data_IF_227779007267
#
_entry.id   IF_227779007267
#
_cell.length_a   1.000
_cell.length_b   1.000
_cell.length_c   1.000
_cell.angle_alpha   90.00
_cell.angle_beta   90.00
_cell.angle_gamma   90.00
#
_symmetry.space_group_name_H-M   'P 1'
#
loop_
_entity.id
_entity.type
_entity.pdbx_description
1 polymer ?
#
# COMPACT_ATOMS: atom_id res chain seq x y z
N UNK A 1 53.94 -10.79 6.74
CA UNK A 1 53.35 -10.61 6.11
C UNK A 1 52.31 -9.74 5.62
N UNK A 2 51.96 -9.62 3.82
CA UNK A 2 51.58 -8.74 3.23
C UNK A 2 49.74 -8.43 3.81
N UNK A 3 48.97 -7.14 3.95
CA UNK A 3 47.68 -7.36 4.48
C UNK A 3 47.19 -8.04 2.81
N UNK A 4 46.33 -8.99 3.76
CA UNK A 4 45.53 -9.79 2.52
C UNK A 4 43.95 -8.74 1.89
N UNK A 5 44.44 -8.60 0.56
CA UNK A 5 43.43 -7.87 -0.31
C UNK A 5 41.90 -8.39 -0.20
N UNK A 6 41.45 -7.19 0.74
CA UNK A 6 39.93 -7.26 0.71
C UNK A 6 39.27 -7.63 -0.37
N UNK A 7 38.76 -8.20 -1.08
CA UNK A 7 38.01 -8.78 -2.33
C UNK A 7 37.07 -8.03 -2.52
N UNK A 8 36.66 -7.01 -3.11
CA UNK A 8 35.39 -6.08 -2.81
C UNK A 8 34.48 -6.97 -4.14
N UNK A 9 33.44 -7.89 -2.53
CA UNK A 9 32.49 -8.66 -3.86
C UNK A 9 31.53 -7.54 -4.26
N UNK A 10 31.80 -7.32 -5.71
CA UNK A 10 30.71 -6.03 -6.41
C UNK A 10 29.54 -7.00 -6.14
N UNK A 11 28.66 -7.07 -5.09
CA UNK A 11 27.11 -7.40 -5.27
C UNK A 11 26.39 -6.27 -6.64
N UNK A 12 26.80 -6.93 -7.41
CA UNK A 12 25.80 -6.16 -8.61
C UNK A 12 24.08 -6.82 -8.14
N UNK A 13 23.16 -5.90 -7.84
CA UNK A 13 21.77 -5.98 -7.44
C UNK A 13 21.27 -6.77 -8.87
N UNK A 14 20.46 -7.85 -8.55
CA UNK A 14 19.85 -8.64 -9.39
C UNK A 14 19.21 -7.24 -10.64
N UNK A 15 19.09 -7.21 -11.90
CA UNK A 15 18.21 -6.38 -12.62
C UNK A 15 17.27 -7.37 -13.61
N UNK A 16 16.07 -7.13 -13.34
CA UNK A 16 15.20 -7.80 -14.01
C UNK A 16 14.82 -7.12 -14.93
N UNK A 17 14.57 -7.99 -16.17
CA UNK A 17 14.15 -7.28 -17.86
C UNK A 17 12.59 -6.79 -17.70
N UNK A 18 12.17 -6.14 -18.39
CA UNK A 18 11.16 -5.26 -18.18
C UNK A 18 10.44 -4.87 -19.62
N UNK A 19 9.68 -5.73 -20.34
CA UNK A 19 8.81 -5.29 -21.82
C UNK A 19 7.84 -4.49 -21.62
N UNK A 20 7.55 -4.13 -22.31
CA UNK A 20 6.60 -2.87 -22.30
C UNK A 20 5.73 -2.82 -23.36
N UNK A 21 4.02 -2.80 -23.68
CA UNK A 21 3.31 -2.32 -24.61
C UNK A 21 1.79 -1.76 -24.22
N UNK A 22 1.19 -1.05 -24.75
CA UNK A 22 0.01 -0.45 -25.10
C UNK A 22 -1.10 -0.83 -26.00
N UNK A 23 -1.98 -1.09 -25.64
CA UNK A 23 -3.20 -1.62 -26.73
C UNK A 23 -3.65 -0.12 -26.87
N UNK A 24 -4.31 -0.56 -27.89
CA UNK A 24 -5.07 0.72 -28.70
C UNK A 24 -6.28 1.81 -27.94
N UNK A 25 -7.05 0.46 -27.01
CA UNK A 25 -8.03 1.01 -26.08
C UNK A 25 -7.39 1.37 -24.52
N UNK A 26 -5.81 1.15 -24.84
CA UNK A 26 -5.16 2.27 -23.64
C UNK A 26 -4.44 1.32 -22.14
N UNK A 27 -4.98 -0.16 -22.39
CA UNK A 27 -4.32 -1.11 -21.45
C UNK A 27 -3.12 -0.77 -21.67
N UNK A 28 -2.12 -0.69 -20.55
CA UNK A 28 -0.43 -0.49 -20.44
C UNK A 28 -0.53 -1.84 -19.79
N UNK A 29 0.56 -2.89 -20.37
CA UNK A 29 1.01 -3.96 -20.29
C UNK A 29 2.80 -4.22 -19.91
N UNK A 30 3.08 -4.57 -18.92
CA UNK A 30 4.60 -4.83 -17.95
C UNK A 30 4.83 -6.07 -18.24
N UNK A 31 5.77 -6.63 -19.00
CA UNK A 31 6.58 -8.01 -18.71
C UNK A 31 7.87 -8.69 -18.35
N UNK A 32 7.82 -9.30 -17.16
CA UNK A 32 8.94 -9.51 -16.78
C UNK A 32 9.06 -11.20 -16.85
N UNK A 33 10.18 -11.57 -18.12
CA UNK A 33 10.27 -13.00 -18.77
C UNK A 33 11.12 -13.97 -17.32
N UNK A 34 11.03 -14.87 -16.45
CA UNK A 34 11.77 -15.21 -16.18
C UNK A 34 11.37 -17.15 -15.88
N UNK A 35 12.31 -17.65 -16.40
CA UNK A 35 12.14 -19.15 -16.68
C UNK A 35 12.81 -19.82 -15.21
N UNK A 36 13.12 -19.05 -14.43
CA UNK A 36 13.59 -19.73 -13.29
C UNK A 36 13.04 -20.94 -12.60
N UNK A 37 11.40 -20.60 -12.79
CA UNK A 37 10.40 -21.53 -12.38
C UNK A 37 9.35 -21.76 -12.95
N UNK A 38 8.83 -22.95 -12.96
CA UNK A 38 7.64 -22.65 -14.77
C UNK A 38 5.99 -22.40 -13.70
N UNK A 39 6.72 -21.43 -13.32
CA UNK A 39 4.69 -20.75 -12.82
C UNK A 39 4.94 -19.17 -13.36
N UNK A 40 3.69 -18.46 -13.17
CA UNK A 40 3.40 -16.85 -13.92
C UNK A 40 2.84 -16.40 -12.67
N UNK A 41 2.72 -15.38 -12.13
CA UNK A 41 2.26 -13.93 -12.18
C UNK A 41 1.55 -13.28 -12.84
N UNK A 42 0.39 -12.98 -12.64
CA UNK A 42 -0.33 -11.86 -13.58
C UNK A 42 -1.14 -11.00 -12.42
N UNK A 43 -1.00 -9.91 -12.55
CA UNK A 43 -1.49 -8.41 -11.89
C UNK A 43 -2.22 -7.49 -12.86
N UNK A 44 -3.64 -7.05 -12.06
CA UNK A 44 -4.23 -5.60 -12.56
C UNK A 44 -4.10 -5.15 -12.12
N UNK A 45 -4.07 -4.06 -11.94
CA UNK A 45 -4.04 -2.80 -11.39
C UNK A 45 -5.03 -1.92 -12.02
N UNK A 46 -6.01 -1.45 -11.02
CA UNK A 46 -6.97 -0.34 -11.45
C UNK A 46 -6.33 1.09 -10.62
N UNK A 47 -6.49 2.28 -11.66
CA UNK A 47 -6.63 3.67 -10.72
C UNK A 47 -7.68 3.93 -10.20
N UNK A 48 -7.81 3.26 -9.29
CA UNK A 48 -9.06 3.67 -7.95
C UNK A 48 -9.37 3.12 -6.98
N UNK A 49 -8.63 3.96 -5.87
CA UNK A 49 -8.78 3.30 -4.64
C UNK A 49 -9.68 4.46 -3.94
N UNK A 50 -9.30 4.51 -1.91
CA UNK A 50 -10.00 4.88 -1.51
C UNK A 50 -9.90 6.04 -1.82
N UNK A 51 -9.35 7.03 -2.35
CA UNK A 51 -9.44 8.24 -2.72
C UNK A 51 -10.21 8.41 -3.79
N UNK A 52 -10.35 7.49 -4.23
CA UNK A 52 -11.31 8.09 -5.84
C UNK A 52 -13.44 7.45 -5.65
N UNK A 53 -13.54 7.54 -4.02
CA UNK A 53 -14.57 7.69 -3.41
C UNK A 53 -15.30 8.81 -3.77
N UNK A 54 -16.39 9.20 -4.09
CA UNK A 54 -17.34 10.20 -3.87
C UNK A 54 -18.25 9.97 -2.33
N UNK A 55 -18.21 11.40 -1.85
CA UNK A 55 -19.05 11.87 -0.50
C UNK A 55 -20.29 11.26 -0.75
N UNK A 56 -20.49 10.55 0.50
CA UNK A 56 -21.85 9.53 0.61
C UNK A 56 -21.65 7.58 -0.19
N UNK A 57 -20.93 7.76 -0.27
CA UNK A 57 -20.53 6.24 -0.96
C UNK A 57 -18.67 5.54 -0.53
N UNK A 58 -18.52 6.04 0.94
CA UNK A 58 -17.35 4.95 1.38
C UNK A 58 -17.35 3.90 1.50
N UNK A 59 -16.21 3.42 0.88
CA UNK A 59 -16.13 1.94 0.92
C UNK A 59 -16.14 1.48 -0.59
N UNK A 60 -16.46 1.94 -1.59
CA UNK A 60 -17.03 1.66 -2.76
C UNK A 60 -15.68 0.59 -3.31
N UNK A 61 -14.61 1.72 -3.26
CA UNK A 61 -13.39 0.98 -3.72
C UNK A 61 -13.43 -0.27 -3.53
N UNK A 62 -13.63 -0.85 -2.02
CA UNK A 62 -13.38 -1.81 -1.51
C UNK A 62 -14.90 -3.05 -1.85
N UNK A 63 -15.50 -2.60 -1.33
CA UNK A 63 -16.98 -3.41 -2.09
C UNK A 63 -17.16 -3.77 -3.39
N UNK A 64 -16.30 -2.73 -4.74
CA UNK A 64 -15.73 -2.78 -5.78
C UNK A 64 -14.90 -4.72 -6.32
N UNK A 65 -13.91 -4.48 -5.03
CA UNK A 65 -12.95 -5.37 -4.62
C UNK A 65 -13.45 -6.87 -4.44
N UNK A 66 -14.31 -6.90 -3.96
CA UNK A 66 -15.92 -8.16 -3.85
C UNK A 66 -16.03 -8.28 -4.89
N UNK A 67 -16.93 -7.42 -5.44
CA UNK A 67 -18.32 -7.24 -6.77
C UNK A 67 -17.37 -8.23 -7.83
N UNK A 68 -16.09 -7.76 -7.78
CA UNK A 68 -15.12 -8.28 -9.41
C UNK A 68 -14.95 -10.00 -9.05
N UNK A 69 -15.40 -10.38 -8.06
CA UNK A 69 -15.10 -12.17 -8.36
C UNK A 69 -16.86 -12.85 -8.11
N UNK A 70 -18.16 -11.67 -8.42
CA UNK A 70 -19.34 -12.46 -8.30
C UNK A 70 -19.86 -12.76 -9.30
N UNK A 71 -18.97 -12.66 -10.76
CA UNK A 71 -19.16 -13.08 -12.23
C UNK A 71 -19.11 -12.19 -13.09
N UNK A 72 -19.22 -13.13 -14.17
CA UNK A 72 -18.78 -12.06 -15.43
C UNK A 72 -19.60 -12.00 -16.90
N UNK A 73 -18.97 -12.25 -18.09
CA UNK A 73 -19.67 -11.86 -18.82
C UNK A 73 -19.78 -13.61 -19.75
N UNK A 74 -18.76 -14.30 -19.00
CA UNK A 74 -18.13 -15.75 -19.41
C UNK A 74 -18.63 -16.62 -18.33
N UNK A 75 -18.49 -16.25 -17.41
CA UNK A 75 -18.26 -16.96 -15.86
C UNK A 75 -19.24 -16.70 -14.59
N UNK A 76 -19.87 -18.25 -14.62
CA UNK A 76 -20.73 -17.50 -13.00
C UNK A 76 -19.78 -17.51 -11.85
N UNK A 77 -20.75 -16.66 -11.09
CA UNK A 77 -20.14 -16.81 -9.39
C UNK A 77 -19.49 -17.64 -8.73
N UNK A 78 -18.37 -17.14 -8.48
CA UNK A 78 -16.62 -17.95 -7.89
C UNK A 78 -16.47 -18.52 -8.92
N UNK A 79 -16.61 -18.99 -10.03
CA UNK A 79 -15.97 -19.50 -11.16
C UNK A 79 -14.61 -19.23 -11.06
N UNK A 80 -14.37 -17.84 -11.35
CA UNK A 80 -12.94 -17.41 -11.48
C UNK A 80 -12.17 -18.02 -10.41
N UNK A 81 -12.67 -18.29 -9.26
CA UNK A 81 -11.98 -18.70 -8.07
C UNK A 81 -11.53 -20.59 -8.60
N UNK A 82 -12.75 -21.16 -8.68
CA UNK A 82 -13.07 -22.19 -9.62
C UNK A 82 -11.56 -23.11 -10.61
N UNK A 83 -11.38 -21.85 -11.85
CA UNK A 83 -10.90 -21.85 -12.37
C UNK A 83 -9.31 -21.89 -12.09
N UNK A 84 -8.90 -20.71 -11.64
CA UNK A 84 -7.01 -20.55 -11.01
C UNK A 84 -7.17 -21.70 -9.99
N UNK A 85 -8.07 -21.98 -8.95
CA UNK A 85 -7.47 -22.81 -8.33
C UNK A 85 -7.33 -24.42 -8.53
N UNK A 86 -8.39 -24.63 -9.15
CA UNK A 86 -8.53 -25.80 -10.25
C UNK A 86 -7.17 -26.62 -10.99
N UNK A 87 -6.67 -24.98 -11.31
CA UNK A 87 -5.10 -25.71 -12.26
C UNK A 87 -4.26 -24.93 -11.47
N UNK A 88 -4.30 -25.62 -9.85
CA UNK A 88 -3.20 -25.18 -8.84
C UNK A 88 -2.68 -23.80 -8.58
N UNK A 89 -3.28 -23.02 -9.02
CA UNK A 89 -3.16 -21.66 -8.96
C UNK A 89 -3.57 -21.08 -7.42
N UNK A 90 -3.48 -19.69 -7.12
CA UNK A 90 -3.87 -19.18 -5.86
C UNK A 90 -3.85 -17.79 -7.05
N UNK A 91 -5.04 -16.87 -5.71
CA UNK A 91 -5.44 -15.65 -6.18
C UNK A 91 -5.45 -14.91 -5.03
N UNK A 92 -6.15 -13.12 -5.58
CA UNK A 92 -6.39 -12.51 -4.15
C UNK A 92 -6.66 -10.84 -5.42
N UNK A 93 -7.66 -10.21 -4.66
CA UNK A 93 -7.52 -8.39 -4.72
C UNK A 93 -6.88 -8.13 -3.42
N UNK A 94 -7.18 -6.52 -3.39
CA UNK A 94 -6.71 -5.75 -2.30
C UNK A 94 -6.89 -4.09 -3.07
N UNK A 95 -7.47 -3.55 -1.87
CA UNK A 95 -7.64 -2.33 -2.10
C UNK A 95 -6.83 -1.13 -1.37
N UNK A 96 -6.42 -0.36 -2.19
CA UNK A 96 -5.37 0.64 -1.51
C UNK A 96 -5.97 2.17 -1.53
N UNK A 97 -4.80 2.80 -0.99
CA UNK A 97 -5.29 4.38 -1.16
C UNK A 97 -5.87 5.13 -2.64
N UNK A 98 -4.91 4.27 -3.33
CA UNK A 98 -4.65 5.11 -4.73
C UNK A 98 -5.53 4.14 -5.75
N UNK A 99 -5.23 2.47 -5.89
CA UNK A 99 -5.86 1.62 -6.46
C UNK A 99 -6.27 0.34 -5.61
N UNK A 100 -7.06 -0.45 -6.91
CA UNK A 100 -7.30 -1.76 -6.41
C UNK A 100 -7.09 -2.85 -7.25
N UNK A 101 -6.29 -3.86 -7.10
CA UNK A 101 -5.99 -4.94 -8.01
C UNK A 101 -6.16 -6.09 -7.35
N UNK A 102 -5.87 -7.08 -8.68
CA UNK A 102 -6.11 -8.36 -8.51
C UNK A 102 -5.00 -8.96 -9.27
N UNK A 103 -4.69 -10.37 -8.67
CA UNK A 103 -3.63 -11.24 -9.25
C UNK A 103 -3.91 -12.56 -9.40
N UNK A 104 -3.23 -13.32 -9.56
CA UNK A 104 -3.12 -14.91 -9.86
C UNK A 104 -1.73 -15.06 -9.58
N UNK A 105 -1.41 -16.53 -9.09
CA UNK A 105 -0.09 -17.14 -9.78
C UNK A 105 -0.51 -18.42 -9.94
N UNK A 106 -0.14 -18.83 -10.88
CA UNK A 106 -0.69 -20.20 -11.71
C UNK A 106 0.72 -20.81 -12.40
N UNK A 107 0.42 -22.11 -12.82
CA UNK A 107 1.73 -22.99 -13.68
C UNK A 107 1.71 -22.25 -15.17
N UNK A 108 2.94 -21.98 -15.52
CA UNK A 108 2.79 -21.13 -16.59
C UNK A 108 2.40 -21.85 -17.63
N UNK A 109 1.96 -22.86 -17.76
CA UNK A 109 1.15 -23.37 -19.11
C UNK A 109 -0.37 -22.79 -19.08
N UNK A 110 -0.74 -22.25 -17.85
CA UNK A 110 -2.20 -21.51 -18.01
C UNK A 110 -2.30 -19.95 -17.88
N UNK A 111 -1.33 -19.61 -18.34
CA UNK A 111 -0.95 -18.27 -18.79
C UNK A 111 -2.05 -17.36 -19.53
N UNK A 112 -2.41 -18.14 -20.15
CA UNK A 112 -3.51 -17.68 -21.27
C UNK A 112 -4.51 -17.74 -20.64
N UNK A 113 -5.22 -18.63 -19.55
CA UNK A 113 -6.22 -18.83 -19.19
C UNK A 113 -6.32 -17.36 -17.90
N UNK A 114 -4.98 -17.07 -17.52
CA UNK A 114 -4.93 -16.22 -16.30
C UNK A 114 -5.43 -14.64 -17.39
N UNK A 115 -4.98 -14.81 -18.32
CA UNK A 115 -5.31 -13.68 -18.95
C UNK A 115 -6.56 -13.10 -19.78
N UNK A 116 -7.39 -14.61 -19.41
CA UNK A 116 -8.96 -14.65 -20.10
C UNK A 116 -9.24 -13.88 -19.17
N UNK A 117 -9.14 -14.68 -17.90
CA UNK A 117 -10.10 -14.70 -16.84
C UNK A 117 -10.49 -12.86 -16.41
N UNK A 118 -9.02 -12.39 -16.44
CA UNK A 118 -8.50 -11.26 -16.01
C UNK A 118 -9.37 -10.49 -17.26
N UNK A 119 -9.56 -10.57 -18.42
CA UNK A 119 -10.30 -9.58 -19.32
C UNK A 119 -11.57 -9.58 -19.50
N UNK A 120 -12.33 -11.10 -19.16
CA UNK A 120 -13.34 -11.00 -18.72
C UNK A 120 -14.07 -10.50 -17.68
N UNK A 121 -13.25 -9.93 -16.27
CA UNK A 121 -14.00 -9.41 -15.92
C UNK A 121 -13.77 -7.92 -15.92
N UNK A 122 -12.80 -7.40 -16.21
CA UNK A 122 -12.41 -6.26 -17.43
C UNK A 122 -13.43 -5.81 -18.01
N UNK A 123 -14.09 -6.44 -19.02
CA UNK A 123 -15.07 -6.34 -19.75
C UNK A 123 -16.42 -6.09 -19.43
N UNK A 124 -16.67 -6.95 -18.44
CA UNK A 124 -18.25 -6.99 -17.24
C UNK A 124 -17.98 -7.91 -16.38
N UNK A 125 -18.70 -7.17 -15.46
CA UNK A 125 -18.94 -7.22 -14.10
C UNK A 125 -20.87 -8.21 -13.73
N UNK A 126 -20.60 -8.87 -13.03
CA UNK A 126 -22.49 -9.43 -12.89
C UNK A 126 -22.81 -8.18 -11.59
N UNK A 127 -22.93 -7.22 -11.79
CA UNK A 127 -23.57 -6.00 -11.29
C UNK A 127 -25.50 -6.14 -10.93
N UNK A 128 -25.67 -7.43 -9.95
CA UNK A 128 -26.95 -7.80 -9.88
C UNK A 128 -27.67 -7.17 -8.55
N UNK A 129 -29.06 -6.93 -7.93
CA UNK A 129 -29.20 -6.48 -6.68
C UNK A 129 -28.85 -7.69 -5.77
N UNK A 130 -28.87 -9.38 -6.02
CA UNK A 130 -28.17 -10.36 -5.27
C UNK A 130 -26.93 -10.07 -4.64
N UNK A 131 -26.14 -9.72 -5.93
CA UNK A 131 -25.03 -9.90 -6.18
C UNK A 131 -24.48 -8.26 -4.53
N UNK A 132 -24.97 -7.12 -5.13
CA UNK A 132 -24.47 -6.13 -4.31
C UNK A 132 -25.25 -6.60 -3.07
N UNK A 133 -26.29 -6.51 -2.67
CA UNK A 133 -26.76 -7.17 -1.10
C UNK A 133 -25.89 -8.04 -0.61
N UNK A 134 -25.37 -8.93 -1.09
CA UNK A 134 -24.77 -10.21 -0.39
C UNK A 134 -23.32 -9.74 -0.08
N UNK A 135 -22.12 -8.84 -0.99
CA UNK A 135 -21.37 -8.23 -0.64
C UNK A 135 -21.64 -7.11 -0.27
N UNK A 136 -22.02 -6.21 0.06
CA UNK A 136 -22.86 -5.22 1.14
C UNK A 136 -22.49 -5.79 2.75
N UNK A 137 -23.24 -6.95 2.60
CA UNK A 137 -23.64 -7.84 4.13
C UNK A 137 -22.01 -8.78 4.33
N UNK A 138 -21.42 -8.41 3.24
CA UNK A 138 -20.31 -9.55 3.55
C UNK A 138 -19.38 -8.23 3.77
N UNK A 139 -18.74 -7.39 3.37
CA UNK A 139 -17.90 -5.77 3.66
C UNK A 139 -18.43 -5.61 5.11
N UNK A 140 -19.46 -5.56 5.69
CA UNK A 140 -20.34 -4.93 6.65
C UNK A 140 -19.99 -6.96 8.09
N UNK A 141 -20.24 -7.46 7.42
CA UNK A 141 -19.33 -8.28 8.52
C UNK A 141 -17.97 -8.23 9.03
N UNK A 142 -17.17 -8.12 7.39
CA UNK A 142 -15.49 -7.69 7.52
C UNK A 142 -15.31 -6.66 8.62
N UNK A 143 -15.83 -5.83 8.13
CA UNK A 143 -16.23 -4.23 9.22
C UNK A 143 -15.72 -4.66 10.76
N UNK A 144 -17.07 -5.85 10.94
CA UNK A 144 -17.17 -6.26 12.56
C UNK A 144 -16.38 -6.49 12.73
N UNK A 145 -15.69 -7.83 12.02
CA UNK A 145 -14.67 -9.02 12.77
C UNK A 145 -13.61 -8.01 12.96
N UNK A 146 -13.01 -7.11 11.69
CA UNK A 146 -11.52 -6.50 11.51
C UNK A 146 -11.13 -5.12 12.40
N UNK A 147 -12.55 -5.06 12.59
CA UNK A 147 -12.85 -3.17 13.01
C UNK A 147 -13.03 -3.34 14.37
N UNK A 148 -14.71 -3.84 14.43
CA UNK A 148 -15.67 -3.31 15.78
C UNK A 148 -15.39 -4.54 16.88
N UNK A 149 -15.10 -5.54 16.44
CA UNK A 149 -15.08 -6.93 16.88
C UNK A 149 -13.13 -7.45 17.50
N UNK A 150 -12.46 -6.14 17.52
CA UNK A 150 -10.92 -6.32 18.00
C UNK A 150 -10.20 -5.54 18.63
N UNK A 151 -9.71 -5.80 19.35
CA UNK A 151 -9.03 -4.77 20.22
C UNK A 151 -7.81 -3.93 18.98
N UNK A 152 -7.82 -2.21 19.24
CA UNK A 152 -7.32 -1.42 18.24
C UNK A 152 -7.57 -1.80 16.95
N UNK A 153 -9.11 -2.21 16.72
CA UNK A 153 -9.63 -2.05 15.61
C UNK A 153 -9.76 -0.81 14.66
N UNK A 154 -8.84 -1.21 13.60
CA UNK A 154 -9.05 1.01 13.09
C UNK A 154 -7.87 1.40 13.26
N UNK A 155 -7.60 1.35 14.68
CA UNK A 155 -6.07 1.98 15.02
C UNK A 155 -5.16 1.72 14.77
N UNK A 156 -4.01 2.83 14.12
CA UNK A 156 -4.62 3.85 13.88
C UNK A 156 -4.87 4.39 12.37
N UNK A 157 -5.03 3.79 11.53
CA UNK A 157 -5.10 3.64 9.79
C UNK A 157 -6.42 4.20 9.28
N UNK A 158 -7.98 3.74 9.95
CA UNK A 158 -8.94 4.26 9.80
C UNK A 158 -8.78 5.70 10.22
N UNK A 159 -8.55 5.70 12.05
CA UNK A 159 -8.64 7.40 12.84
C UNK A 159 -7.75 8.24 12.63
N UNK A 160 -6.61 7.72 12.46
CA UNK A 160 -5.37 9.25 12.02
C UNK A 160 -6.13 10.13 10.54
N UNK A 161 -6.46 9.77 9.37
CA UNK A 161 -6.74 10.51 8.65
C UNK A 161 -7.64 11.31 9.00
N UNK A 162 -9.13 11.15 9.68
CA UNK A 162 -9.84 12.71 10.02
C UNK A 162 -9.33 13.87 10.36
N UNK A 163 -8.28 13.31 11.29
CA UNK A 163 -7.47 14.03 12.35
C UNK A 163 -6.43 14.86 11.48
N UNK A 164 -5.89 14.03 10.66
CA UNK A 164 -4.25 15.09 9.94
C UNK A 164 -4.87 15.70 8.43
N UNK A 165 -5.83 15.17 7.77
CA UNK A 165 -6.43 15.68 6.68
C UNK A 165 -7.54 16.28 6.46
N UNK A 166 -7.73 17.01 5.60
CA UNK A 166 -9.17 17.93 5.47
C UNK A 166 -9.77 17.81 4.23
N UNK A 167 -8.85 17.90 3.35
CA UNK A 167 -9.74 17.16 1.77
C UNK A 167 -10.56 15.83 2.41
N UNK A 168 -11.70 15.97 2.13
CA UNK A 168 -12.70 14.08 2.31
C UNK A 168 -11.90 13.11 0.83
N UNK A 169 -11.10 13.42 0.08
CA UNK A 169 -10.15 12.27 -0.48
C UNK A 169 -9.34 11.39 0.39
N UNK A 170 -8.78 12.78 1.24
CA UNK A 170 -7.68 12.52 2.12
C UNK A 170 -7.86 11.74 3.53
N UNK A 171 -9.33 12.16 3.71
CA UNK A 171 -9.22 11.89 5.54
C UNK A 171 -10.64 11.05 5.86
N UNK A 172 -11.69 10.26 4.55
CA UNK A 172 -12.65 9.75 4.92
C UNK A 172 -12.62 8.57 5.03
N UNK A 173 -13.16 7.37 5.79
CA UNK A 173 -13.17 5.80 6.11
C UNK A 173 -13.30 4.82 4.69
N UNK A 174 -12.36 5.00 4.10
CA UNK A 174 -12.16 3.95 2.75
C UNK A 174 -12.40 2.70 3.10
N UNK A 175 -12.62 2.07 4.44
CA UNK A 175 -13.05 0.19 5.03
C UNK A 175 -14.55 0.52 4.36
N UNK A 176 -15.19 1.63 4.37
CA UNK A 176 -16.75 1.75 4.55
C UNK A 176 -17.58 2.53 5.60
N UNK A 177 -18.49 3.63 4.96
CA UNK A 177 -19.70 3.33 6.80
C UNK A 177 -21.04 2.73 6.32
N UNK A 178 -21.37 2.08 7.21
CA UNK A 178 -22.88 1.15 6.74
C UNK A 178 -24.03 2.29 6.39
N UNK A 179 -23.87 3.36 6.90
CA UNK A 179 -25.13 4.22 5.95
C UNK A 179 -24.50 4.23 4.47
N UNK A 180 -23.53 4.47 4.08
CA UNK A 180 -22.91 4.77 2.89
C UNK A 180 -23.00 3.31 2.37
N UNK A 181 -22.76 2.38 2.64
CA UNK A 181 -22.77 0.74 1.79
C UNK A 181 -24.35 0.39 1.66
N UNK A 182 -25.08 0.42 2.67
CA UNK A 182 -26.63 0.39 2.56
C UNK A 182 -27.38 1.36 1.77
N UNK A 183 -26.58 2.55 1.73
CA UNK A 183 -27.81 3.36 0.86
C UNK A 183 -26.98 2.94 -0.97
N UNK A 184 -26.17 2.21 -0.68
CA UNK A 184 -25.91 1.62 -2.46
C UNK A 184 -26.64 1.09 -3.56
N UNK A 185 -26.78 1.78 -4.50
CA UNK A 185 -27.66 1.10 -5.51
C UNK A 185 -26.69 0.58 -6.68
N UNK A 186 -27.32 -0.64 -7.58
CA UNK A 186 -27.17 -1.35 -8.83
C UNK A 186 -26.73 -0.21 -10.14
N UNK A 187 -27.12 0.69 -10.02
CA UNK A 187 -26.93 2.26 -10.77
C UNK A 187 -25.80 2.66 -10.19
N UNK A 188 -25.47 2.61 -8.99
CA UNK A 188 -24.11 3.37 -8.74
C UNK A 188 -23.32 2.37 -8.67
N UNK A 189 -23.30 1.49 -8.45
CA UNK A 189 -22.38 0.28 -8.94
C UNK A 189 -21.83 0.44 -10.60
N UNK A 190 -22.95 -0.04 -10.83
CA UNK A 190 -22.39 0.07 -12.59
C UNK A 190 -21.48 0.58 -13.40
N UNK A 191 -22.28 2.49 -12.58
CA UNK A 191 -21.74 3.65 -13.03
C UNK A 191 -19.88 4.16 -12.50
N UNK A 192 -19.63 2.99 -11.14
CA UNK A 192 -18.24 2.96 -10.85
C UNK A 192 -17.46 1.96 -11.24
N UNK A 193 -18.35 1.12 -12.06
CA UNK A 193 -17.54 0.42 -12.75
C UNK A 193 -17.18 0.73 -14.36
N UNK A 194 -18.09 1.68 -14.91
CA UNK A 194 -18.16 1.86 -16.05
C UNK A 194 -17.21 3.25 -16.05
N UNK A 195 -17.16 3.73 -15.04
CA UNK A 195 -15.98 4.95 -14.70
C UNK A 195 -14.29 4.42 -14.66
N UNK A 196 -14.15 3.47 -13.61
CA UNK A 196 -13.00 3.16 -13.17
C UNK A 196 -12.31 2.13 -13.70
N UNK A 197 -13.41 0.84 -13.93
CA UNK A 197 -12.67 -0.43 -14.35
C UNK A 197 -12.50 -0.91 -16.05
N UNK A 198 -11.73 0.33 -16.42
CA UNK A 198 -11.38 0.11 -17.90
C UNK A 198 -9.79 0.06 -18.26
N UNK A 199 -9.39 -0.44 -19.59
CA UNK A 199 -8.39 -0.33 -20.46
C UNK A 199 -7.31 0.32 -20.02
N UNK A 200 -8.09 1.54 -20.23
CA UNK A 200 -7.26 2.87 -19.71
C UNK A 200 -6.86 3.19 -18.59
N UNK A 201 -7.49 2.70 -18.01
CA UNK A 201 -7.35 2.83 -16.61
C UNK A 201 -6.53 1.74 -15.73
N UNK A 202 -6.45 1.00 -16.29
CA UNK A 202 -5.37 -0.41 -15.96
C UNK A 202 -3.64 -0.59 -16.19
N UNK A 203 -3.34 -1.18 -15.65
CA UNK A 203 -1.86 -1.63 -15.95
C UNK A 203 -2.37 -3.66 -15.69
N UNK A 204 -1.50 -4.14 -16.49
CA UNK A 204 -1.49 -5.60 -17.03
C UNK A 204 -0.53 -5.88 -16.34
N UNK A 205 0.24 -6.17 -15.64
CA UNK A 205 2.10 -6.69 -15.15
C UNK A 205 1.89 -8.50 -15.25
N UNK A 206 2.78 -9.17 -15.49
CA UNK A 206 2.84 -10.12 -15.77
C UNK A 206 4.42 -11.03 -15.68
N UNK A 207 4.76 -11.35 -14.68
CA UNK A 207 5.79 -11.99 -14.58
C UNK A 207 6.35 -13.27 -14.40
N UNK A 208 7.45 -14.01 -14.92
CA UNK A 208 7.53 -15.59 -14.47
C UNK A 208 7.52 -16.26 -16.11
N UNK A 209 7.94 -17.43 -15.87
CA UNK A 209 8.02 -18.69 -17.21
C UNK A 209 7.28 -18.13 -18.29
N UNK A 210 7.11 -17.09 -18.98
CA UNK A 210 6.40 -16.61 -20.17
C UNK A 210 7.29 -16.19 -21.46
N UNK A 211 7.09 -16.30 -22.46
CA UNK A 211 7.49 -15.50 -23.83
C UNK A 211 7.15 -14.59 -23.67
N UNK A 212 7.49 -13.16 -24.04
CA UNK A 212 6.85 -11.65 -23.82
C UNK A 212 5.92 -11.58 -25.01
N UNK A 213 6.62 -12.01 -26.15
CA UNK A 213 5.69 -11.95 -27.67
C UNK A 213 4.49 -12.51 -27.66
N UNK A 214 4.37 -13.13 -26.31
CA UNK A 214 3.34 -14.71 -26.56
C UNK A 214 2.27 -14.09 -25.42
N UNK A 215 2.71 -13.35 -24.36
CA UNK A 215 1.30 -12.69 -23.92
C UNK A 215 1.15 -11.68 -24.48
N UNK A 216 1.75 -10.41 -25.05
CA UNK A 216 1.75 -9.61 -25.86
C UNK A 216 0.24 -10.17 -26.95
N UNK A 217 0.73 -10.96 -27.41
CA UNK A 217 -0.11 -11.75 -28.47
C UNK A 217 -1.72 -12.17 -28.01
N UNK A 218 -1.55 -12.87 -26.44
CA UNK A 218 -2.71 -12.92 -25.95
C UNK A 218 -3.45 -11.77 -25.44
N UNK A 219 -2.54 -10.77 -25.14
CA UNK A 219 -3.30 -9.49 -24.31
C UNK A 219 -4.14 -8.51 -25.71
N UNK A 220 -3.88 -8.79 -26.61
CA UNK A 220 -4.24 -8.25 -27.65
C UNK A 220 -5.55 -8.99 -28.11
N UNK A 221 -5.75 -10.34 -27.65
CA UNK A 221 -6.74 -11.22 -28.27
C UNK A 221 -7.65 -10.85 -27.26
N UNK A 222 -7.39 -11.09 -26.03
CA UNK A 222 -8.32 -11.18 -25.51
C UNK A 222 -8.61 -9.73 -24.40
N UNK A 223 -7.91 -8.94 -24.46
CA UNK A 223 -8.14 -7.20 -24.27
C UNK A 223 -8.42 -6.20 -25.00
N UNK A 224 -8.01 -6.28 -26.14
CA UNK A 224 -7.84 -5.44 -26.86
C UNK A 224 -9.27 -5.23 -28.08
N UNK A 225 -10.32 -6.14 -28.15
CA UNK A 225 -11.54 -5.49 -27.93
C UNK A 225 -12.92 -4.70 -27.51
N UNK A 226 -11.75 -4.97 -25.93
CA UNK A 226 -12.51 -4.18 -24.75
C UNK A 226 -12.88 -2.82 -25.24
N UNK A 227 -13.74 -2.36 -25.24
CA UNK A 227 -14.06 -0.72 -25.48
C UNK A 227 -13.30 0.06 -24.89
N UNK A 228 -12.42 1.29 -25.57
CA UNK A 228 -11.82 2.27 -24.23
C UNK A 228 -13.17 3.10 -24.17
N UNK A 229 -12.67 3.58 -23.04
CA UNK A 229 -13.71 4.65 -22.37
C UNK A 229 -12.47 5.62 -21.61
N UNK A 230 -13.50 6.47 -21.19
CA UNK A 230 -12.82 8.26 -20.75
C UNK A 230 -12.68 7.69 -19.30
N UNK A 231 -10.68 8.23 -19.52
CA UNK A 231 -10.06 8.00 -18.34
C UNK A 231 -10.65 9.16 -17.52
N UNK A 232 -10.24 8.96 -16.51
CA UNK A 232 -11.33 9.67 -15.32
C UNK A 232 -9.93 10.90 -14.71
N UNK A 233 -10.37 12.15 -15.04
CA UNK A 233 -8.93 12.62 -15.06
C UNK A 233 -8.65 12.96 -13.47
N UNK A 234 -7.40 12.93 -13.08
CA UNK A 234 -7.54 12.48 -11.57
C UNK A 234 -7.51 14.54 -10.83
N UNK A 235 -7.58 14.60 -9.56
CA UNK A 235 -7.69 15.48 -9.30
C UNK A 235 -6.03 16.25 -8.40
N UNK A 236 -6.05 16.59 -8.01
CA UNK A 236 -4.98 17.02 -7.13
C UNK A 236 -5.26 17.12 -5.39
N UNK A 237 -4.81 16.17 -4.77
CA UNK A 237 -5.02 15.99 -3.70
C UNK A 237 -4.33 16.33 -2.48
N UNK A 238 -3.18 17.35 -3.21
CA UNK A 238 -2.68 18.31 -2.13
C UNK A 238 -3.39 19.09 -1.49
N UNK A 239 -2.38 19.25 -0.16
CA UNK A 239 -3.03 19.94 1.46
C UNK A 239 -2.24 20.71 1.70
N UNK A 240 -2.63 22.17 2.00
CA UNK A 240 -1.69 22.78 3.38
C UNK A 240 -0.88 21.68 4.16
N UNK A 241 0.23 21.80 4.48
CA UNK A 241 0.69 21.29 5.77
C UNK A 241 0.32 21.93 6.88
N UNK A 242 0.10 21.21 8.04
CA UNK A 242 -0.62 21.43 9.58
C UNK A 242 0.43 22.62 10.07
N UNK A 243 -0.69 23.48 10.73
CA UNK A 243 0.42 24.55 11.30
C UNK A 243 0.40 24.79 13.01
N UNK A 244 -0.64 23.96 13.61
CA UNK A 244 -0.86 23.40 14.86
C UNK A 244 -1.02 21.86 14.87
N UNK A 245 -0.78 21.60 16.64
CA UNK A 245 -1.21 20.29 16.91
C UNK A 245 -2.18 19.96 16.88
N UNK A 246 -2.64 18.76 16.64
CA UNK A 246 -4.02 18.27 16.50
C UNK A 246 -4.10 17.09 17.84
N UNK A 247 -4.73 16.95 18.68
CA UNK A 247 -5.02 15.79 19.53
C UNK A 247 -6.59 15.71 19.69
N UNK A 248 -6.47 14.08 19.78
CA UNK A 248 -7.71 13.63 20.16
C UNK A 248 -7.48 12.26 20.88
N UNK A 249 -8.77 11.83 21.55
CA UNK A 249 -8.47 10.60 22.22
C UNK A 249 -9.82 9.91 22.29
N UNK A 250 -9.13 8.20 22.21
CA UNK A 250 -10.13 7.54 21.59
C UNK A 250 -10.86 6.65 22.76
N UNK A 251 -11.68 6.02 22.55
CA UNK A 251 -11.66 5.05 23.76
C UNK A 251 -12.21 3.36 23.09
N UNK A 252 -11.35 2.51 23.52
CA UNK A 252 -11.85 1.17 22.93
C UNK A 252 -11.78 0.33 24.23
N UNK A 253 -12.93 -0.64 24.55
CA UNK A 253 -13.25 -1.13 25.30
C UNK A 253 -12.86 -2.42 25.70
N UNK A 254 -12.40 -2.73 24.14
CA UNK A 254 -11.41 -3.92 24.02
C UNK A 254 -9.83 -4.14 23.70
N UNK A 255 -9.34 -3.31 24.01
CA UNK A 255 -8.28 -2.73 24.02
C UNK A 255 -7.72 -3.31 25.60
N UNK A 256 -6.32 -3.90 25.93
CA UNK A 256 -5.54 -4.87 26.64
C UNK A 256 -5.37 -3.94 27.43
N UNK A 257 -4.62 -2.47 26.85
CA UNK A 257 -3.61 -1.63 27.27
C UNK A 257 -3.56 -0.01 25.98
N UNK A 258 -3.40 1.36 26.96
CA UNK A 258 -3.47 2.45 26.05
C UNK A 258 -2.37 2.03 24.88
N UNK A 259 -2.54 2.89 23.88
CA UNK A 259 -1.99 3.16 22.76
C UNK A 259 -1.93 4.63 22.18
N UNK A 260 -0.93 4.80 21.78
CA UNK A 260 -1.07 6.29 21.03
C UNK A 260 -0.53 6.42 19.73
N UNK A 261 -0.63 6.95 18.77
CA UNK A 261 -0.65 7.14 17.15
C UNK A 261 -0.09 8.60 17.07
N UNK A 262 1.00 8.97 16.52
CA UNK A 262 1.33 10.29 16.39
C UNK A 262 1.97 10.15 14.77
N UNK A 263 1.53 10.69 13.82
CA UNK A 263 1.35 11.44 12.50
C UNK A 263 1.60 12.57 12.30
N UNK A 264 2.58 12.70 11.04
CA UNK A 264 3.04 14.25 10.01
C UNK A 264 2.30 13.98 8.52
N UNK A 265 2.24 15.03 8.14
CA UNK A 265 2.16 14.73 6.67
C UNK A 265 3.64 15.28 6.36
N UNK A 266 3.87 14.38 5.05
CA UNK A 266 5.29 14.28 4.97
C UNK A 266 5.27 14.83 2.90
N UNK A 267 6.45 15.20 2.29
CA UNK A 267 6.64 15.22 1.13
C UNK A 267 5.56 13.99 0.36
N UNK A 268 5.16 14.35 -0.91
CA UNK A 268 4.48 13.46 -1.88
C UNK A 268 5.32 12.68 -2.35
N UNK A 269 4.44 10.93 -2.27
CA UNK A 269 5.45 10.05 -2.72
C UNK A 269 6.15 10.48 -4.19
N UNK A 270 5.14 10.99 -4.68
CA UNK A 270 5.30 11.42 -6.15
C UNK A 270 7.08 12.02 -6.57
N UNK A 271 7.53 12.72 -5.80
CA UNK A 271 8.99 12.87 -6.01
C UNK A 271 9.86 12.19 -4.72
N UNK A 272 10.41 11.00 -5.53
CA UNK A 272 11.10 10.11 -4.24
C UNK A 272 12.57 10.35 -3.70
N UNK A 273 13.03 12.21 -4.39
CA UNK A 273 14.53 12.22 -3.83
C UNK A 273 13.67 13.07 -2.57
N UNK A 274 12.97 13.04 -2.28
CA UNK A 274 12.18 14.15 -1.39
C UNK A 274 11.49 13.44 -0.55
N UNK A 275 11.03 12.67 -0.86
CA UNK A 275 10.23 11.39 0.15
C UNK A 275 10.81 10.47 0.53
N UNK A 276 11.84 9.58 0.36
CA UNK A 276 12.77 8.51 0.61
C UNK A 276 13.40 8.73 1.77
N UNK A 277 14.38 10.07 1.73
CA UNK A 277 14.60 10.38 3.38
C UNK A 277 13.67 10.36 4.75
N UNK A 278 12.31 9.94 4.14
CA UNK A 278 11.71 10.00 5.40
C UNK A 278 11.21 8.34 5.16
N UNK A 279 10.97 7.87 4.32
CA UNK A 279 10.88 6.27 4.65
C UNK A 279 12.15 5.58 5.20
N UNK A 280 13.79 6.11 5.09
CA UNK A 280 14.69 5.76 5.87
C UNK A 280 14.89 6.23 7.08
N UNK A 281 13.79 7.50 7.40
CA UNK A 281 14.03 8.02 8.45
C UNK A 281 13.07 7.23 10.17
N UNK A 282 12.21 6.33 9.02
CA UNK A 282 11.37 5.52 10.03
C UNK A 282 11.70 4.48 10.06
N UNK A 283 12.53 3.51 9.32
CA UNK A 283 13.10 2.63 9.33
C UNK A 283 14.57 2.83 10.80
N UNK A 284 15.30 4.04 10.73
CA UNK A 284 16.29 4.33 11.86
C UNK A 284 15.70 4.59 13.12
N UNK A 285 14.05 5.20 13.09
CA UNK A 285 13.68 4.93 14.22
C UNK A 285 12.91 4.07 14.88
N UNK A 286 12.26 2.80 13.85
CA UNK A 286 11.20 1.73 14.38
C UNK A 286 11.78 0.24 14.30
N UNK A 287 12.79 0.09 12.47
CA UNK A 287 12.84 -0.82 12.61
C UNK A 287 14.37 -1.75 13.10
N UNK A 288 13.70 -2.96 13.94
CA UNK A 288 14.82 -3.62 13.83
C UNK A 288 15.34 -3.07 15.72
N UNK A 289 15.38 -4.33 16.69
CA UNK A 289 16.14 -3.65 18.18
C UNK A 289 17.07 -2.93 18.14
N UNK A 290 17.92 -2.61 17.43
CA UNK A 290 18.60 -1.47 17.21
C UNK A 290 18.23 -0.23 17.06
N UNK A 291 17.13 -0.30 16.48
CA UNK A 291 16.37 1.08 15.76
C UNK A 291 16.10 1.86 17.54
N UNK A 292 16.00 3.94 17.16
CA UNK A 292 16.53 4.16 17.89
C UNK A 292 15.14 4.34 19.07
N UNK A 293 13.69 4.41 18.78
CA UNK A 293 12.84 4.17 19.43
C UNK A 293 12.31 2.76 20.05
N UNK A 294 13.07 1.67 19.62
CA UNK A 294 12.90 0.49 20.56
C UNK A 294 13.74 0.29 21.02
N UNK A 295 15.49 0.55 21.03
CA UNK A 295 16.15 0.59 21.83
C UNK A 295 15.49 1.70 23.22
N UNK A 296 15.48 2.69 23.31
CA UNK A 296 15.06 3.56 24.05
C UNK A 296 14.00 3.29 24.79
N UNK A 297 12.69 3.01 24.53
CA UNK A 297 11.59 2.83 25.42
C UNK A 297 11.71 1.53 25.29
N UNK A 298 11.74 0.27 24.48
CA UNK A 298 11.61 -1.06 25.36
C UNK A 298 12.89 -1.54 26.05
N UNK A 299 13.97 -1.47 25.77
CA UNK A 299 14.93 -1.85 26.25
C UNK A 299 15.62 -0.84 27.76
N UNK A 300 15.91 0.39 27.47
CA UNK A 300 16.46 1.33 28.64
C UNK A 300 15.40 1.62 29.38
N UNK A 301 13.96 2.85 28.85
CA UNK A 301 13.00 3.08 29.92
C UNK A 301 12.13 2.36 30.03
N UNK A 302 12.00 1.48 29.67
CA UNK A 302 10.69 0.65 29.54
C UNK A 302 9.34 1.18 29.53
N UNK A 303 9.44 2.07 28.81
CA UNK A 303 8.17 3.08 28.67
C UNK A 303 6.87 2.48 27.87
N UNK A 304 7.19 1.98 26.90
CA UNK A 304 6.18 0.92 25.85
C UNK A 304 6.90 -0.54 25.47
N UNK A 305 5.69 -1.22 25.31
CA UNK A 305 5.23 -2.54 25.25
C UNK A 305 5.59 -3.14 23.38
N UNK A 306 5.09 -1.96 22.74
CA UNK A 306 6.03 -2.18 21.56
C UNK A 306 5.75 -0.89 20.58
N UNK A 307 6.84 -0.52 19.81
CA UNK A 307 7.26 0.86 19.12
C UNK A 307 7.13 0.21 17.23
N UNK A 308 6.30 1.02 16.64
CA UNK A 308 6.24 0.90 15.25
C UNK A 308 6.27 2.04 14.59
N UNK A 309 6.95 1.98 13.03
CA UNK A 309 6.47 3.52 12.24
C UNK A 309 7.08 3.09 10.98
N UNK A 310 5.98 4.02 10.06
CA UNK A 310 5.95 3.51 8.75
C UNK A 310 5.64 5.11 8.28
N UNK A 311 5.77 5.16 6.65
CA UNK A 311 5.24 5.83 5.70
C UNK A 311 4.16 4.82 5.08
N UNK A 312 2.75 5.93 4.73
CA UNK A 312 1.58 5.19 3.93
C UNK A 312 0.83 4.80 5.02
N UNK A 313 -0.84 4.98 4.52
CA UNK A 313 -1.91 4.40 5.46
C UNK A 313 -1.90 3.28 6.00
N UNK A 314 -1.30 2.11 5.04
CA UNK A 314 -1.24 1.27 4.95
C UNK A 314 0.00 0.44 5.05
N UNK A 315 1.12 1.02 5.45
CA UNK A 315 2.05 0.45 5.94
C UNK A 315 3.32 0.34 4.62
N UNK A 316 2.93 0.36 3.41
CA UNK A 316 3.33 0.43 2.01
C UNK A 316 4.03 2.20 1.50
N UNK A 317 5.22 2.44 1.92
CA UNK A 317 5.71 3.42 1.44
C UNK A 317 5.38 3.97 -0.14
N UNK A 318 5.53 2.87 -0.91
CA UNK A 318 5.57 3.05 -2.75
C UNK A 318 4.13 2.93 -3.24
N UNK A 319 2.86 2.72 -2.00
CA UNK A 319 1.50 2.39 -3.14
C UNK A 319 0.77 3.49 -3.45
N UNK A 320 1.44 4.64 -2.61
CA UNK A 320 1.04 5.94 -3.26
C UNK A 320 1.42 6.94 -3.61
N UNK A 321 1.01 8.26 -4.49
CA UNK A 321 1.93 9.03 -5.22
C UNK A 321 1.29 10.63 -4.70
N UNK A 322 0.28 10.41 -4.20
CA UNK A 322 -0.15 12.08 -3.29
C UNK A 322 -0.02 11.76 -1.50
N UNK A 323 -0.54 12.62 -0.84
CA UNK A 323 0.11 12.69 0.55
C UNK A 323 -0.52 11.55 0.71
N UNK A 324 0.12 11.55 2.24
CA UNK A 324 1.04 10.17 2.62
C UNK A 324 1.23 10.75 4.16
N UNK A 325 0.67 9.77 5.55
CA UNK A 325 1.33 9.97 6.83
C UNK A 325 2.92 9.36 6.41
N UNK A 326 3.76 10.48 7.44
CA UNK A 326 4.49 9.01 8.42
C UNK A 326 3.64 9.04 9.88
N UNK A 327 3.87 7.70 10.27
CA UNK A 327 2.88 7.46 11.49
C UNK A 327 3.89 6.50 12.60
N UNK A 328 3.81 6.95 13.67
CA UNK A 328 4.46 6.31 14.48
C UNK A 328 2.86 5.23 15.38
N UNK A 329 3.20 4.20 15.86
CA UNK A 329 2.90 3.80 16.97
C UNK A 329 3.37 3.21 17.93
N UNK A 330 2.82 3.80 19.38
CA UNK A 330 3.17 2.90 20.48
C UNK A 330 2.61 2.48 21.24
N UNK A 331 2.45 1.12 21.64
CA UNK A 331 1.69 0.97 22.49
C UNK A 331 2.99 1.15 24.27
N UNK A 332 2.06 0.92 25.13
CA UNK A 332 2.42 1.74 26.41
C UNK A 332 1.37 0.91 27.46
N UNK A 333 2.08 1.17 28.75
CA UNK A 333 1.23 0.53 30.18
C UNK A 333 0.68 1.64 30.47
N UNK A 334 -0.58 1.63 31.38
CA UNK A 334 -1.54 2.65 31.99
C UNK A 334 -0.59 3.33 33.29
N UNK A 335 0.62 2.53 33.11
CA UNK A 335 1.83 3.58 34.61
C UNK A 335 2.44 4.19 33.53
N UNK A 336 2.54 4.33 32.15
CA UNK A 336 3.54 5.41 31.72
C UNK A 336 2.68 6.27 31.35
N UNK A 337 2.72 7.70 31.66
CA UNK A 337 1.44 8.74 31.01
C UNK A 337 1.83 9.00 29.66
N UNK A 338 1.00 9.03 28.69
CA UNK A 338 1.26 9.44 27.12
C UNK A 338 1.86 10.21 26.95
N UNK A 339 1.85 11.55 27.93
CA UNK A 339 3.20 12.72 27.16
C UNK A 339 4.39 12.25 27.84
N UNK A 340 4.77 10.87 28.22
CA UNK A 340 6.59 10.63 28.67
C UNK A 340 6.67 10.07 27.87
N UNK A 341 5.60 9.07 26.84
CA UNK A 341 5.91 8.74 25.85
C UNK A 341 6.22 9.65 24.28
N UNK A 342 5.47 11.03 24.34
CA UNK A 342 5.33 11.62 23.53
C UNK A 342 6.60 12.74 23.73
N UNK A 343 6.94 12.88 24.64
CA UNK A 343 8.70 13.50 24.92
C UNK A 343 9.58 12.65 24.50
N UNK A 344 9.63 11.58 24.47
CA UNK A 344 10.58 10.23 24.35
C UNK A 344 10.84 10.70 22.48
N UNK A 345 9.56 10.50 21.81
CA UNK A 345 9.65 10.65 20.32
C UNK A 345 10.32 12.04 20.54
N UNK A 346 9.88 13.22 20.17
CA UNK A 346 10.41 14.60 20.46
C UNK A 346 11.71 14.46 20.88
N UNK A 347 12.11 14.36 21.88
CA UNK A 347 13.66 13.76 22.20
C UNK A 347 14.10 13.20 21.02
N UNK A 348 13.59 11.84 20.74
CA UNK A 348 15.03 11.48 20.14
C UNK A 348 14.88 12.23 18.06
N UNK A 349 13.79 12.83 17.96
CA UNK A 349 13.61 13.43 16.68
C UNK A 349 14.52 14.58 16.63
N UNK A 350 14.10 15.63 18.05
CA UNK A 350 15.18 16.43 17.90
C UNK A 350 16.88 16.30 17.85
N UNK A 351 17.16 15.34 18.69
CA UNK A 351 18.44 14.75 18.66
C UNK A 351 19.36 14.11 17.28
N UNK A 352 18.20 13.94 16.77
CA UNK A 352 18.66 13.58 15.55
C UNK A 352 18.72 14.29 14.47
N UNK A 353 17.48 15.28 14.65
CA UNK A 353 17.65 16.71 13.85
C UNK A 353 19.02 17.63 14.47
N UNK A 354 19.56 17.29 15.29
CA UNK A 354 21.03 18.02 16.20
C UNK A 354 22.20 17.19 15.64
N UNK A 355 22.20 16.03 16.02
CA UNK A 355 23.40 15.38 16.07
C UNK A 355 23.88 14.51 14.87
N UNK A 356 22.71 14.33 14.27
CA UNK A 356 22.36 13.53 12.85
C UNK A 356 22.47 11.55 13.15
N UNK A 357 22.77 11.51 12.25
CA UNK A 357 23.10 9.58 12.57
C UNK A 357 24.15 9.09 13.16
N UNK A 358 24.24 7.92 14.09
CA UNK A 358 25.84 7.65 13.96
C UNK A 358 26.56 7.04 12.94
N UNK A 359 27.68 6.70 12.84
CA UNK A 359 28.72 6.28 12.20
C UNK A 359 27.77 4.87 11.81
N UNK A 360 28.09 4.36 10.72
CA UNK A 360 27.34 3.38 10.21
C UNK A 360 26.00 2.86 9.81
N UNK A 361 25.06 3.84 10.78
CA UNK A 361 23.85 3.70 11.31
C UNK A 361 23.17 3.81 9.77
N UNK A 362 23.02 4.15 9.03
CA UNK A 362 22.89 4.95 7.88
C UNK A 362 23.26 3.47 6.60
N UNK A 363 23.85 3.26 7.19
CA UNK A 363 25.13 2.06 5.96
C UNK A 363 23.89 0.27 6.17
N UNK A 364 24.01 0.63 7.47
CA UNK A 364 23.06 -0.60 8.57
C UNK A 364 21.94 -0.71 8.14
N UNK A 365 20.86 0.51 7.86
CA UNK A 365 19.43 0.82 7.90
C UNK A 365 19.25 0.48 6.25
N UNK A 366 19.96 1.24 5.22
CA UNK A 366 20.06 0.62 3.71
C UNK A 366 20.12 -0.73 3.48
N UNK A 367 20.94 -1.40 3.81
CA UNK A 367 21.10 -2.56 3.83
C UNK A 367 20.26 -3.75 3.63
N UNK A 368 19.19 -2.91 5.16
CA UNK A 368 18.47 -4.41 5.85
C UNK A 368 17.22 -3.99 4.61
N UNK A 369 16.75 -2.49 4.46
CA UNK A 369 15.57 -2.18 3.28
C UNK A 369 15.91 -2.79 2.09
N UNK A 370 17.15 -2.81 1.48
CA UNK A 370 17.64 -3.15 0.31
C UNK A 370 17.64 -4.81 0.05
N UNK A 371 17.94 -5.25 1.36
CA UNK A 371 18.01 -6.92 1.18
C UNK A 371 16.19 -7.32 1.80
N UNK A 372 15.29 -6.39 2.08
CA UNK A 372 13.93 -6.61 2.58
C UNK A 372 13.65 -6.42 1.12
N UNK A 373 13.58 -5.74 0.20
CA UNK A 373 13.32 -5.18 -0.79
C UNK A 373 13.28 -6.06 -2.05
N UNK A 374 15.14 -6.63 -1.89
CA UNK A 374 15.29 -7.70 -3.06
C UNK A 374 14.80 -9.32 -2.70
N UNK A 375 14.45 -9.88 -1.52
CA UNK A 375 13.47 -11.09 -1.15
C UNK A 375 11.97 -10.86 -1.70
N UNK A 376 11.59 -9.40 -1.43
CA UNK A 376 9.71 -9.40 -2.44
C UNK A 376 10.24 -9.73 -3.75
N UNK A 377 10.81 -8.86 -4.41
CA UNK A 377 10.89 -9.00 -5.73
C UNK A 377 11.57 -10.26 -6.32
N UNK A 378 12.28 -11.41 -5.48
CA UNK A 378 12.91 -12.49 -5.75
C UNK A 378 11.68 -13.13 -6.55
N UNK A 379 10.37 -13.23 -5.86
CA UNK A 379 9.21 -14.03 -5.96
C UNK A 379 8.26 -13.51 -7.15
N UNK A 380 8.34 -14.13 -7.93
CA UNK A 380 6.92 -14.13 -9.28
C UNK A 380 6.10 -12.97 -9.02
N UNK A 381 5.48 -13.29 -8.23
CA UNK A 381 4.39 -12.48 -7.89
C UNK A 381 5.21 -11.22 -7.21
N UNK A 382 5.77 -10.88 -6.25
CA UNK A 382 6.13 -9.58 -5.99
C UNK A 382 6.76 -8.81 -7.29
N UNK A 383 7.71 -9.42 -8.26
CA UNK A 383 7.62 -8.40 -9.32
C UNK A 383 6.90 -7.89 -9.81
N UNK A 384 5.59 -8.85 -10.25
CA UNK A 384 4.83 -8.81 -10.93
C UNK A 384 3.86 -7.31 -10.42
N UNK A 385 3.73 -7.55 -9.02
CA UNK A 385 2.93 -6.33 -8.08
C UNK A 385 3.58 -5.25 -7.85
N UNK A 386 4.88 -5.45 -7.64
CA UNK A 386 5.94 -3.96 -7.78
C UNK A 386 5.74 -3.78 -9.16
N UNK A 387 6.28 -3.98 -10.51
CA UNK A 387 6.06 -3.15 -11.53
C UNK A 387 5.05 -2.83 -12.27
N UNK A 388 3.63 -3.60 -11.21
CA UNK A 388 1.82 -3.12 -11.72
C UNK A 388 2.08 -1.21 -10.77
N UNK A 389 2.31 -1.38 -9.65
CA UNK A 389 2.34 -0.06 -8.40
C UNK A 389 3.01 0.71 -9.21
N UNK A 390 4.32 0.28 -9.35
CA UNK A 390 5.52 1.99 -10.44
C UNK A 390 4.86 2.22 -11.62
N UNK A 391 4.51 0.82 -12.28
CA UNK A 391 4.32 1.20 -13.41
C UNK A 391 2.88 2.26 -13.53
N UNK A 392 1.83 2.00 -12.53
CA UNK A 392 0.51 3.04 -12.72
C UNK A 392 0.80 4.14 -11.86
N UNK A 393 1.33 3.97 -11.03
CA UNK A 393 1.51 5.19 -10.05
C UNK A 393 2.64 6.20 -10.57
N UNK A 394 3.49 5.72 -11.35
CA UNK A 394 4.74 6.77 -11.96
C UNK A 394 5.04 6.46 -12.91
N UNK A 395 4.32 5.91 -14.03
CA UNK A 395 4.69 5.02 -15.09
C UNK A 395 6.06 4.58 -15.38
N UNK A 396 6.29 3.81 -14.97
CA UNK A 396 8.22 3.72 -14.34
C UNK A 396 8.13 1.86 -13.69
N UNK A 397 7.95 1.28 -14.62
CA UNK A 397 7.87 -0.11 -14.19
C UNK A 397 9.50 -0.26 -13.64
N UNK A 398 10.50 0.14 -14.82
CA UNK A 398 11.45 -0.20 -14.17
C UNK A 398 12.12 0.71 -12.80
N UNK A 399 11.85 1.10 -11.86
CA UNK A 399 12.07 1.35 -11.20
C UNK A 399 11.77 0.37 -10.01
N UNK A 400 11.35 -0.54 -10.07
CA UNK A 400 11.82 -2.20 -9.61
C UNK A 400 13.49 -2.27 -9.58
N UNK A 401 14.29 -2.18 -10.65
CA UNK A 401 15.70 -2.58 -10.43
C UNK A 401 16.41 -0.97 -10.19
N UNK A 402 15.67 0.30 -9.97
CA UNK A 402 16.16 1.80 -9.70
C UNK A 402 16.16 1.94 -8.11
N UNK A 403 15.14 1.32 -7.74
CA UNK A 403 15.00 1.26 -6.08
C UNK A 403 15.88 1.20 -4.77
N UNK A 404 16.79 -0.39 -5.22
CA UNK A 404 18.28 -0.04 -4.20
C UNK A 404 18.96 0.81 -4.41
N UNK A 405 19.24 1.78 -5.93
CA UNK A 405 19.74 2.28 -6.01
C UNK A 405 19.73 3.94 -5.20
N UNK A 406 18.36 3.92 -5.26
CA UNK A 406 18.21 5.46 -4.59
C UNK A 406 17.84 5.16 -3.42
N UNK A 407 17.42 4.12 -2.49
CA UNK A 407 17.61 4.40 -1.21
C UNK A 407 19.47 3.93 -1.22
N UNK A 408 20.24 3.75 -1.46
CA UNK A 408 21.22 4.50 -1.49
C UNK A 408 22.21 5.73 -1.81
N UNK A 409 21.09 6.18 -2.25
CA UNK A 409 21.30 7.77 -2.72
C UNK A 409 21.31 8.31 -1.80
N UNK A 410 20.28 8.07 -0.83
CA UNK A 410 19.92 9.20 0.53
C UNK A 410 20.72 8.92 1.21
N UNK A 411 21.27 10.49 1.65
CA UNK A 411 22.10 10.87 2.71
C UNK A 411 22.18 10.98 4.12
N UNK A 412 22.93 10.58 4.66
CA UNK A 412 22.76 11.29 6.18
C UNK A 412 22.32 12.52 6.38
N UNK A 413 22.90 13.56 5.99
CA UNK A 413 21.63 15.32 5.80
C UNK A 413 20.54 15.11 5.53
N UNK A 414 20.35 14.57 4.31
CA UNK A 414 18.66 14.25 4.24
C UNK A 414 18.21 13.29 5.26
N UNK A 415 18.35 12.65 5.57
CA UNK A 415 17.76 12.26 6.89
C UNK A 415 17.71 13.05 7.76
N UNK A 416 18.83 13.76 8.60
CA UNK A 416 19.05 14.35 9.63
C UNK A 416 17.64 15.93 9.40
N UNK A 417 17.53 16.30 8.02
CA UNK A 417 16.68 17.58 7.56
C UNK A 417 15.23 17.13 7.51
N UNK A 418 14.75 15.82 7.39
CA UNK A 418 13.47 15.18 7.82
C UNK A 418 13.07 15.03 8.93
N UNK A 419 13.89 14.88 9.51
CA UNK A 419 13.69 14.66 11.21
C UNK A 419 13.36 15.79 11.97
N UNK A 420 14.36 16.85 11.00
CA UNK A 420 13.95 18.56 11.56
C UNK A 420 12.58 19.21 11.41
N UNK A 421 12.07 18.22 10.28
CA UNK A 421 10.41 18.64 9.99
C UNK A 421 9.44 18.36 10.84
N UNK A 422 9.64 16.87 11.37
CA UNK A 422 8.60 16.05 12.22
C UNK A 422 8.86 16.64 13.73
N UNK A 423 8.05 17.91 14.02
CA UNK A 423 7.85 18.68 15.08
C UNK A 423 6.60 18.58 15.97
N UNK A 424 6.98 18.70 17.59
CA UNK A 424 5.48 18.49 17.97
C UNK A 424 4.27 19.37 17.25
N UNK A 425 4.34 20.83 16.84
CA UNK A 425 3.38 21.76 16.61
C UNK A 425 2.76 20.85 15.16
N UNK A 426 3.40 20.49 14.64
CA UNK A 426 2.85 19.87 13.25
C UNK A 426 1.83 18.22 13.38
N UNK A 427 2.54 17.65 14.56
CA UNK A 427 1.89 16.54 14.60
C UNK A 427 0.64 16.53 14.87
N UNK A 428 -0.19 15.45 14.90
CA UNK A 428 -1.38 14.86 14.93
C UNK A 428 -0.92 13.57 15.51
N UNK A 429 -1.71 13.77 17.47
CA UNK A 429 -1.62 12.72 17.84
C UNK A 429 -3.18 12.27 18.33
N UNK A 430 -3.33 10.99 18.34
CA UNK A 430 -4.20 10.56 18.92
C UNK A 430 -4.06 9.19 19.67
N UNK A 431 -4.51 9.01 20.82
CA UNK A 431 -4.62 8.10 22.36
C UNK A 431 -5.66 7.43 21.85
N UNK A 432 -5.39 5.80 22.16
CA UNK A 432 -5.93 5.20 22.62
C UNK A 432 -6.23 4.56 23.61
N UNK A 433 -7.23 4.74 24.48
CA UNK A 433 -7.28 4.96 25.88
C UNK A 433 -8.61 3.31 25.89
N UNK A 434 -8.06 2.31 26.71
CA UNK A 434 -8.94 1.11 27.20
C UNK A 434 -10.23 1.47 28.30
N UNK A 435 -11.35 1.03 27.82
CA UNK A 435 -12.56 0.95 28.36
C UNK A 435 -13.53 2.20 27.90
N UNK A 436 -14.65 2.46 28.23
CA UNK A 436 -15.61 3.32 27.78
C UNK A 436 -15.72 4.53 27.82
N UNK A 437 -15.74 5.28 26.95
CA UNK A 437 -15.40 6.69 26.90
C UNK A 437 -16.72 6.84 28.71
N UNK A 438 -16.71 7.96 29.28
CA UNK A 438 -16.83 8.20 30.49
C UNK A 438 -18.44 8.91 30.36
#
# INVERSE_FOLDING_TARGET
MPPAAKTQVRTTSPSYEVQRMALANGLRIVVNPDASSPVVAVAVYYDVGMRSEPQGRTGFAHLFEHLMFQGSENLGKTEHFTYVQGNGGTLNGSTHVDYTNYYEVMPSAATELALFLEADRMRSVAVTQDNLDNQIAVVQNEIRVNVLNRPYGGFPWLKIPPLLFTDFANSHNGYGDFVDLESSTVQDARGFFDRYYAPGNAVLSVSGDVDAAQVFAWAEQHFGDIPAREVPTRPSFSEPLPTEQRRDVEHDALAPAPAVAVAWRVPDPADLTTYLPYVVLAEVLTDGDASRLQERMLLQDRSATSVGGYLGLLGDPLDARDPTPFLLEVHHSEQTPVDTVLTTIDEELARLASDGLTPGELDRTIARMTARYLREVDSVLGRATTMAVFEQQRDRAELLNELPGLLRAVTAQQVQAAAATLTPQTATVLELRPGKAS
#
